data_IF_684430096566
#
_entry.id   IF_684430096566
#
_cell.length_a   1.000
_cell.length_b   1.000
_cell.length_c   1.000
_cell.angle_alpha   90.00
_cell.angle_beta   90.00
_cell.angle_gamma   90.00
#
_symmetry.space_group_name_H-M   'P 1'
#
loop_
_entity.id
_entity.type
_entity.pdbx_description
1 polymer ?
#
# COMPACT_ATOMS: atom_id res chain seq x y z
N UNK A 1 -6.56 -4.85 -8.91
CA UNK A 1 -6.98 -3.48 -8.86
C UNK A 1 -8.10 -2.67 -9.85
N UNK A 2 -8.35 -2.95 -11.07
CA UNK A 2 -9.87 -2.89 -11.35
C UNK A 2 -10.45 -3.25 -11.45
N UNK A 3 -10.98 -4.63 -10.91
CA UNK A 3 -12.04 -4.96 -10.19
C UNK A 3 -12.36 -4.67 -8.76
N UNK A 4 -11.92 -4.17 -7.99
CA UNK A 4 -12.12 -3.43 -6.63
C UNK A 4 -12.69 -2.38 -7.00
N UNK A 5 -12.12 -1.62 -8.03
CA UNK A 5 -12.24 0.00 -8.30
C UNK A 5 -13.67 0.24 -9.12
N UNK A 6 -14.18 -1.29 -9.78
CA UNK A 6 -15.52 -1.21 -10.38
C UNK A 6 -16.42 -1.65 -9.55
N UNK A 7 -15.86 -2.75 -8.21
CA UNK A 7 -17.03 -3.31 -6.94
C UNK A 7 -17.39 -2.08 -6.40
N UNK A 8 -15.84 -1.13 -6.09
CA UNK A 8 -16.15 -0.27 -4.91
C UNK A 8 -17.13 1.21 -5.65
N UNK A 9 -17.19 1.64 -6.91
CA UNK A 9 -17.88 2.24 -7.56
C UNK A 9 -19.11 2.10 -7.44
N UNK A 10 -19.43 0.55 -7.78
CA UNK A 10 -20.84 0.14 -8.05
C UNK A 10 -21.87 0.01 -6.35
N UNK A 11 -20.87 0.16 -5.24
CA UNK A 11 -21.77 -0.60 -3.97
C UNK A 11 -22.30 0.78 -3.45
N UNK A 12 -23.98 0.28 -2.98
CA UNK A 12 -24.38 1.55 -2.44
C UNK A 12 -24.47 0.82 -0.88
N UNK A 13 -24.31 1.44 -0.43
CA UNK A 13 -24.00 1.93 0.78
C UNK A 13 -24.48 2.45 1.92
N UNK A 14 -25.41 2.72 3.20
CA UNK A 14 -25.17 3.64 4.15
C UNK A 14 -23.98 4.72 4.49
N UNK A 15 -22.85 3.67 4.37
CA UNK A 15 -21.76 4.73 4.43
C UNK A 15 -21.25 4.95 3.29
N UNK A 16 -21.63 5.26 1.71
CA UNK A 16 -21.22 5.52 0.65
C UNK A 16 -20.72 4.25 0.16
N UNK A 17 -20.21 4.00 -1.03
CA UNK A 17 -19.80 3.61 -1.67
C UNK A 17 -18.74 3.16 -1.64
N UNK A 18 -17.51 3.63 -1.04
CA UNK A 18 -16.21 3.24 -1.65
C UNK A 18 -15.83 2.89 0.25
N UNK A 19 -15.98 3.48 1.23
CA UNK A 19 -16.12 3.07 3.08
C UNK A 19 -16.22 1.90 3.63
N UNK A 20 -16.99 1.07 2.57
CA UNK A 20 -17.36 -0.34 3.80
C UNK A 20 -16.16 -1.13 2.90
N UNK A 21 -15.02 -0.83 1.57
CA UNK A 21 -13.86 -1.24 1.68
C UNK A 21 -12.76 -0.79 2.48
N UNK A 22 -12.31 0.57 2.60
CA UNK A 22 -12.01 1.26 3.94
C UNK A 22 -12.27 0.14 5.17
N UNK A 23 -13.34 0.52 5.48
CA UNK A 23 -13.61 -0.18 7.19
C UNK A 23 -13.30 -1.43 7.01
N UNK A 24 -13.69 -2.23 6.05
CA UNK A 24 -13.19 -3.77 5.85
C UNK A 24 -11.89 -4.22 5.76
N UNK A 25 -10.86 -3.28 5.39
CA UNK A 25 -9.47 -3.34 5.03
C UNK A 25 -8.64 -3.09 6.54
N UNK A 26 -9.25 -2.38 7.41
CA UNK A 26 -8.44 -1.51 8.30
C UNK A 26 -7.69 -3.30 9.28
N UNK A 27 -8.79 -4.07 9.58
CA UNK A 27 -8.30 -5.58 10.19
C UNK A 27 -7.08 -6.35 9.90
N UNK A 28 -7.95 -6.55 8.45
CA UNK A 28 -7.28 -7.82 7.81
C UNK A 28 -5.63 -6.99 6.94
N UNK A 29 -5.71 -5.92 6.46
CA UNK A 29 -3.99 -5.09 6.41
C UNK A 29 -3.13 -5.22 7.43
N UNK A 30 -3.72 -4.53 8.85
CA UNK A 30 -3.03 -4.64 10.14
C UNK A 30 -2.16 -5.54 10.07
N UNK A 31 -2.98 -7.06 10.15
CA UNK A 31 -3.04 -8.25 11.09
C UNK A 31 -2.22 -9.06 9.43
N UNK A 32 -2.46 -9.07 8.49
CA UNK A 32 -1.76 -9.60 7.81
C UNK A 32 0.30 -9.00 7.68
N UNK A 33 -0.20 -7.80 8.15
CA UNK A 33 1.48 -7.33 7.74
C UNK A 33 2.45 -7.72 9.07
N UNK A 34 1.75 -7.60 10.50
CA UNK A 34 2.01 -7.98 11.88
C UNK A 34 2.24 -10.08 11.31
N UNK A 35 1.35 -10.49 10.74
CA UNK A 35 1.81 -12.14 10.53
C UNK A 35 2.98 -12.03 9.83
N UNK A 36 3.28 -11.83 8.82
CA UNK A 36 4.25 -11.46 7.61
C UNK A 36 5.27 -11.22 8.15
N UNK A 37 5.54 -10.30 9.08
CA UNK A 37 6.46 -9.63 9.41
C UNK A 37 7.26 -10.21 10.67
N UNK A 38 6.27 -10.85 11.68
CA UNK A 38 6.23 -11.47 12.92
C UNK A 38 6.27 -12.76 12.66
N UNK A 39 7.98 -13.77 11.50
CA UNK A 39 7.94 -14.82 11.81
C UNK A 39 7.87 -15.84 12.41
N UNK A 40 7.95 -16.94 11.94
CA UNK A 40 8.02 -18.20 13.13
C UNK A 40 9.27 -17.94 13.11
N UNK A 41 10.02 -18.78 14.41
CA UNK A 41 11.31 -18.90 15.07
C UNK A 41 12.19 -19.72 14.27
N UNK A 42 12.93 -19.32 13.93
CA UNK A 42 13.94 -20.12 13.39
C UNK A 42 14.07 -21.61 13.34
N UNK A 43 13.59 -22.77 12.51
CA UNK A 43 13.48 -23.83 13.14
C UNK A 43 11.91 -24.29 12.95
N UNK A 44 11.05 -23.30 13.62
CA UNK A 44 9.88 -24.08 14.21
C UNK A 44 9.39 -24.51 13.20
N UNK A 45 9.71 -24.06 11.57
CA UNK A 45 8.59 -24.69 10.72
C UNK A 45 9.78 -25.17 9.50
N UNK A 46 9.02 -26.29 8.82
CA UNK A 46 9.99 -26.51 7.81
C UNK A 46 9.43 -25.93 6.70
N UNK A 47 10.80 -25.70 5.35
CA UNK A 47 10.41 -24.80 4.20
C UNK A 47 8.99 -24.97 3.88
N UNK A 48 8.94 -26.28 3.67
CA UNK A 48 7.42 -26.23 2.63
C UNK A 48 6.25 -25.61 3.01
N UNK A 49 6.68 -25.42 4.58
CA UNK A 49 5.19 -25.12 5.35
C UNK A 49 5.51 -23.13 5.66
N UNK A 50 6.51 -23.13 5.54
CA UNK A 50 7.38 -21.51 5.35
C UNK A 50 6.59 -20.85 4.06
N UNK A 51 7.39 -21.70 3.13
CA UNK A 51 6.75 -20.99 1.65
C UNK A 51 5.64 -20.98 1.51
N UNK A 52 4.66 -21.54 1.94
CA UNK A 52 2.93 -21.66 1.84
C UNK A 52 2.57 -20.52 3.13
N UNK A 53 3.40 -21.00 3.99
CA UNK A 53 2.66 -19.83 4.72
C UNK A 53 2.63 -18.12 4.05
N UNK A 54 3.82 -17.98 3.92
CA UNK A 54 4.71 -16.81 2.90
C UNK A 54 3.87 -16.40 2.05
N UNK A 55 3.07 -17.17 1.04
CA UNK A 55 2.20 -17.30 -0.02
C UNK A 55 1.31 -16.31 0.24
N UNK A 56 0.25 -17.10 1.46
CA UNK A 56 -0.57 -16.87 1.98
C UNK A 56 -0.84 -15.51 2.60
N UNK A 57 -0.19 -15.35 3.48
CA UNK A 57 -0.25 -13.98 4.05
C UNK A 57 0.39 -12.62 2.97
N UNK A 58 1.30 -13.12 2.42
CA UNK A 58 1.45 -11.96 1.36
C UNK A 58 0.35 -11.96 0.18
N UNK A 59 -0.58 -12.44 0.09
CA UNK A 59 -1.63 -12.45 -0.89
C UNK A 59 -3.05 -12.21 -0.12
N UNK A 60 -3.31 -12.13 1.42
CA UNK A 60 -3.70 -11.71 2.12
C UNK A 60 -3.37 -9.99 2.32
N UNK A 61 -2.43 -9.52 2.21
CA UNK A 61 -1.51 -8.72 2.38
C UNK A 61 -1.90 -7.46 1.24
N UNK A 62 -1.49 -8.15 0.03
CA UNK A 62 -2.01 -7.69 -1.17
C UNK A 62 -3.28 -7.00 -1.54
N UNK A 63 -3.95 -8.39 -1.37
CA UNK A 63 -5.88 -7.87 -1.24
C UNK A 63 -6.44 -6.86 -0.04
N UNK A 64 -6.14 -7.04 1.09
CA UNK A 64 -6.29 -5.51 2.06
C UNK A 64 -5.64 -4.72 1.46
N UNK A 65 -4.47 -4.02 0.86
CA UNK A 65 -3.72 -3.12 0.28
C UNK A 65 -4.47 -2.64 -0.27
N UNK A 66 -4.86 -3.39 -1.99
CA UNK A 66 -5.66 -3.44 -2.54
C UNK A 66 -7.42 -2.44 -2.21
N UNK A 67 -8.00 -3.37 -1.00
CA UNK A 67 -9.07 -2.86 -1.05
C UNK A 67 -8.59 -1.45 0.19
N UNK A 68 -8.18 -1.27 0.45
CA UNK A 68 -7.66 0.02 1.29
C UNK A 68 -7.52 1.59 -0.13
N UNK A 69 -5.99 0.80 -0.96
CA UNK A 69 -5.43 1.69 -1.61
C UNK A 69 -6.58 2.45 -2.83
N UNK A 70 -6.92 2.14 -4.00
CA UNK A 70 -7.94 1.46 -4.62
C UNK A 70 -9.60 2.90 -4.22
N UNK A 71 -10.29 2.25 -3.22
CA UNK A 71 -11.15 3.05 -3.12
C UNK A 71 -10.64 4.72 -2.41
N UNK A 72 -9.75 4.81 -1.50
CA UNK A 72 -8.70 6.16 -1.07
C UNK A 72 -8.44 6.87 -2.13
N UNK A 73 -7.48 6.10 -3.40
CA UNK A 73 -6.71 7.04 -4.42
C UNK A 73 -8.37 7.99 -4.98
N UNK A 74 -9.01 6.75 -5.36
CA UNK A 74 -10.09 7.71 -5.96
C UNK A 74 -10.95 8.03 -5.33
N UNK A 75 -11.35 8.50 -3.55
CA UNK A 75 -11.84 9.19 -2.67
C UNK A 75 -11.11 10.58 -2.73
N UNK A 76 -9.78 10.55 -2.88
CA UNK A 76 -8.98 11.92 -2.47
C UNK A 76 -9.07 13.17 -3.87
N UNK A 77 -9.50 12.75 -4.90
CA UNK A 77 -10.10 13.85 -6.00
C UNK A 77 -11.46 14.71 -5.61
N UNK A 78 -12.12 13.43 -4.95
CA UNK A 78 -13.36 13.76 -4.85
C UNK A 78 -13.61 14.36 -3.74
N UNK A 79 -12.92 14.79 -2.73
CA UNK A 79 -12.78 15.61 -1.41
C UNK A 79 -12.93 17.34 -1.69
N UNK A 80 -11.94 17.48 -2.70
CA UNK A 80 -12.55 18.99 -3.05
C UNK A 80 -12.41 18.93 -4.39
N UNK A 81 -13.75 20.08 -4.71
CA UNK A 81 -13.49 20.46 -6.17
C UNK A 81 -12.53 21.34 -6.75
N UNK A 82 -11.85 22.10 -5.71
CA UNK A 82 -10.75 23.26 -6.13
C UNK A 82 -9.47 22.53 -6.65
N UNK A 83 -8.41 23.06 -7.46
CA UNK A 83 -7.09 22.41 -7.65
C UNK A 83 -6.17 22.45 -6.97
N UNK A 84 -6.03 23.68 -6.63
CA UNK A 84 -4.71 23.76 -5.54
C UNK A 84 -5.37 22.92 -4.25
N UNK A 85 -6.93 23.09 -3.72
CA UNK A 85 -6.65 21.56 -2.55
C UNK A 85 -6.81 20.64 -2.56
N UNK A 86 -6.69 20.01 -4.05
CA UNK A 86 -6.49 18.66 -4.29
C UNK A 86 -5.02 18.64 -4.35
N UNK A 87 -4.20 19.68 -4.85
CA UNK A 87 -2.50 19.48 -5.36
C UNK A 87 -2.18 19.86 -3.57
N UNK A 88 -2.58 20.68 -2.83
CA UNK A 88 -2.42 20.23 -1.41
C UNK A 88 -2.66 18.94 -0.88
N UNK A 89 -3.36 18.25 -1.10
CA UNK A 89 -3.83 16.70 -0.29
C UNK A 89 -2.89 16.13 -0.62
N UNK A 90 -2.82 16.39 -2.43
CA UNK A 90 -2.17 15.24 -2.57
C UNK A 90 -0.13 15.30 -1.96
N UNK A 91 0.13 16.18 -2.00
CA UNK A 91 1.30 16.61 -1.69
C UNK A 91 1.84 16.51 -0.24
N UNK A 92 0.88 16.67 0.67
CA UNK A 92 0.85 16.20 2.35
C UNK A 92 0.52 14.86 2.04
N UNK A 93 -0.11 13.78 1.29
CA UNK A 93 -0.72 12.57 1.53
C UNK A 93 1.05 12.11 1.15
N UNK A 94 2.03 12.62 0.37
CA UNK A 94 3.15 11.98 -0.20
C UNK A 94 4.18 12.05 0.39
N UNK A 95 4.61 13.58 1.18
CA UNK A 95 5.01 14.19 2.78
C UNK A 95 4.86 13.42 3.54
N UNK A 96 3.19 12.67 4.45
CA UNK A 96 3.31 12.20 5.42
C UNK A 96 3.64 10.43 4.61
N UNK A 97 3.68 9.85 3.55
CA UNK A 97 3.89 8.68 3.50
C UNK A 97 5.19 8.71 3.34
N UNK A 98 6.17 9.86 3.22
CA UNK A 98 7.60 9.50 2.94
C UNK A 98 8.23 9.58 5.07
N UNK A 99 7.11 10.90 5.35
CA UNK A 99 7.57 10.71 6.77
C UNK A 99 7.22 9.38 7.57
N UNK A 100 6.28 8.93 7.23
CA UNK A 100 5.73 7.48 8.12
C UNK A 100 6.45 6.47 7.62
N UNK A 101 6.82 6.25 6.17
CA UNK A 101 7.70 4.90 5.52
C UNK A 101 9.84 4.91 6.17
N UNK A 102 9.87 6.29 5.92
CA UNK A 102 11.28 6.53 6.33
C UNK A 102 11.54 6.59 7.84
N UNK A 103 10.54 6.94 8.50
CA UNK A 103 10.25 7.14 9.99
C UNK A 103 10.20 5.63 10.43
N UNK A 104 9.90 5.12 10.41
CA UNK A 104 9.57 3.54 10.78
C UNK A 104 11.02 2.75 10.76
N UNK A 105 11.45 2.91 9.07
CA UNK A 105 12.56 2.38 8.42
C UNK A 105 13.68 2.33 9.57
N UNK A 106 13.99 4.22 9.85
CA UNK A 106 14.65 4.63 10.61
C UNK A 106 14.82 3.84 12.09
N UNK A 107 13.46 4.13 12.62
CA UNK A 107 13.42 3.51 14.05
C UNK A 107 14.00 2.26 14.22
N UNK A 108 13.56 1.41 13.24
CA UNK A 108 13.62 0.12 13.30
C UNK A 108 14.97 -0.49 12.75
N UNK A 109 15.89 0.64 12.38
CA UNK A 109 17.06 -0.21 11.99
C UNK A 109 18.14 0.22 12.82
N UNK A 110 18.14 1.13 13.17
CA UNK A 110 18.59 2.34 14.41
C UNK A 110 18.39 1.65 15.45
N UNK A 111 17.40 1.35 16.52
CA UNK A 111 16.93 1.04 17.76
C UNK A 111 16.51 -0.38 17.95
N UNK A 112 15.91 -1.04 16.81
CA UNK A 112 15.39 -2.56 17.01
C UNK A 112 16.03 -3.44 16.16
N UNK A 113 16.87 -3.49 15.46
CA UNK A 113 17.24 -4.29 14.57
C UNK A 113 19.13 -4.11 14.87
N UNK A 114 19.61 -5.29 15.63
CA UNK A 114 21.00 -5.13 16.10
C UNK A 114 21.82 -5.53 14.32
N UNK A 115 20.63 -6.51 13.77
CA UNK A 115 21.13 -7.07 12.57
C UNK A 115 20.11 -7.54 11.23
N UNK A 116 20.26 -7.63 10.01
CA UNK A 116 19.54 -8.14 9.22
C UNK A 116 19.02 -9.19 9.53
N UNK A 117 19.33 -10.61 10.47
CA UNK A 117 18.62 -11.86 10.76
C UNK A 117 18.24 -11.27 11.97
N UNK A 118 17.54 -10.29 13.28
CA UNK A 118 17.34 -10.31 14.44
C UNK A 118 16.12 -10.42 14.34
N UNK A 119 15.92 -11.71 14.87
CA UNK A 119 14.13 -12.24 14.83
C UNK A 119 13.81 -11.26 16.22
N UNK A 120 14.20 -11.13 17.23
CA UNK A 120 13.58 -10.28 17.88
C UNK A 120 13.18 -9.17 17.68
N UNK A 121 14.01 -7.96 16.80
CA UNK A 121 13.83 -7.13 16.39
C UNK A 121 12.61 -6.69 15.04
N UNK A 122 12.45 -7.78 14.50
CA UNK A 122 11.73 -7.89 13.78
C UNK A 122 10.45 -8.27 14.26
N UNK A 123 10.05 -8.76 15.65
CA UNK A 123 9.18 -9.29 16.17
C UNK A 123 8.53 -7.64 16.70
N UNK A 124 9.59 -6.99 17.48
CA UNK A 124 9.32 -5.39 17.37
C UNK A 124 8.67 -4.53 16.23
N UNK A 125 9.54 -4.41 15.58
CA UNK A 125 8.45 -4.16 14.18
C UNK A 125 7.63 -4.41 13.69
N UNK A 126 7.07 -6.07 13.98
CA UNK A 126 5.76 -6.05 13.19
C UNK A 126 4.57 -5.42 13.93
N UNK A 127 4.87 -5.63 15.72
CA UNK A 127 3.69 -4.97 16.28
C UNK A 127 3.62 -3.46 15.82
N UNK A 128 4.32 -2.76 16.45
CA UNK A 128 4.65 -1.07 15.94
C UNK A 128 4.21 -1.14 14.73
N UNK A 129 4.97 -1.64 13.56
CA UNK A 129 4.60 -1.69 11.97
C UNK A 129 2.79 -2.13 11.91
N UNK A 130 2.26 -2.94 11.84
CA UNK A 130 1.12 -3.40 12.34
C UNK A 130 -0.11 -1.93 13.07
N UNK A 131 0.13 -2.16 14.15
CA UNK A 131 -0.33 -0.30 14.58
C UNK A 131 -0.16 0.47 14.05
N UNK A 132 0.70 0.82 13.41
CA UNK A 132 0.74 2.18 12.42
C UNK A 132 -0.03 1.88 11.48
N UNK A 133 -0.07 1.33 10.54
CA UNK A 133 -0.95 0.28 9.47
C UNK A 133 -2.55 0.56 10.05
N UNK A 134 -3.07 0.03 11.31
CA UNK A 134 -4.26 0.26 11.73
C UNK A 134 -4.50 1.40 11.93
N UNK A 135 -3.87 1.96 13.13
CA UNK A 135 -3.51 3.74 13.05
C UNK A 135 -4.09 4.33 11.96
N UNK A 136 -3.06 4.61 10.88
CA UNK A 136 -3.40 5.19 9.74
C UNK A 136 -4.19 4.91 8.77
N UNK A 137 -4.94 3.80 8.85
CA UNK A 137 -6.07 3.42 7.71
C UNK A 137 -7.15 3.79 8.52
N UNK A 138 -7.60 3.40 10.06
CA UNK A 138 -8.53 3.81 11.20
C UNK A 138 -9.15 5.56 10.85
N UNK A 139 -7.65 5.98 10.69
CA UNK A 139 -7.84 7.61 11.15
C UNK A 139 -8.05 8.38 9.66
N UNK A 140 -7.52 7.47 8.08
CA UNK A 140 -8.13 7.92 7.41
C UNK A 140 -9.70 7.41 6.89
N UNK A 141 -10.08 6.37 7.55
CA UNK A 141 -11.19 5.97 7.02
C UNK A 141 -12.27 7.05 7.79
N UNK A 142 -12.17 7.05 9.35
CA UNK A 142 -13.33 7.54 10.57
C UNK A 142 -13.06 9.29 9.37
N UNK A 143 -11.92 9.85 9.63
CA UNK A 143 -11.32 11.21 9.07
C UNK A 143 -12.44 11.68 7.94
N UNK A 144 -12.50 10.73 7.03
CA UNK A 144 -13.20 10.98 5.72
C UNK A 144 -14.48 10.95 5.81
N UNK A 145 -15.38 9.69 6.84
CA UNK A 145 -16.82 9.39 6.93
C UNK A 145 -17.53 10.31 7.25
N UNK A 146 -16.95 11.77 7.23
CA UNK A 146 -18.03 12.88 7.70
C UNK A 146 -18.23 13.91 6.27
N UNK A 147 -17.19 13.20 5.13
CA UNK A 147 -17.60 14.15 4.04
C UNK A 147 -18.57 12.79 2.76
N UNK A 148 -18.94 11.80 3.11
CA UNK A 148 -19.77 10.85 2.70
C UNK A 148 -20.89 11.92 1.98
N UNK A 149 -21.82 12.59 2.27
CA UNK A 149 -23.44 13.43 2.06
C UNK A 149 -22.04 14.36 0.46
N UNK A 150 -21.19 14.31 0.64
CA UNK A 150 -20.69 15.76 0.01
C UNK A 150 -20.21 15.16 -1.33
N UNK A 151 -19.96 13.67 -1.03
CA UNK A 151 -19.54 12.89 -2.42
C UNK A 151 -20.20 12.95 -3.58
N UNK A 152 -19.89 12.99 -4.50
CA UNK A 152 -20.41 12.94 -5.95
C UNK A 152 -20.97 11.57 -5.91
N UNK A 153 -22.43 11.58 -6.39
CA UNK A 153 -22.80 10.16 -6.87
C UNK A 153 -22.70 10.03 -8.66
N UNK A 154 -21.67 9.50 -9.28
CA UNK A 154 -21.67 9.46 -10.48
C UNK A 154 -22.55 8.78 -11.16
N UNK A 155 -23.44 8.73 -12.37
CA UNK A 155 -24.79 7.92 -12.87
C UNK A 155 -24.31 6.60 -13.02
N UNK A 156 -25.25 5.85 -12.70
CA UNK A 156 -25.20 4.09 -12.79
C UNK A 156 -24.73 3.96 -14.04
N UNK A 157 -23.01 3.74 -14.02
CA UNK A 157 -23.00 2.93 -15.72
C UNK A 157 -22.82 1.47 -15.70
N UNK A 158 -23.68 1.46 -16.58
CA UNK A 158 -23.96 0.01 -16.93
C UNK A 158 -22.35 -0.76 -17.39
N UNK A 159 -22.50 -1.87 -16.66
CA UNK A 159 -20.68 -2.65 -17.58
C UNK A 159 -21.01 -3.66 -18.73
N UNK A 160 -21.10 -2.50 -19.66
CA UNK A 160 -20.74 -3.30 -21.14
C UNK A 160 -19.04 -3.66 -21.34
N UNK A 161 -19.14 -5.28 -21.62
CA UNK A 161 -17.67 -5.81 -21.94
C UNK A 161 -17.12 -4.96 -23.12
N UNK A 162 -17.81 -4.51 -24.15
CA UNK A 162 -17.68 -4.20 -25.45
C UNK A 162 -16.94 -3.14 -25.28
N UNK A 163 -17.74 -2.26 -24.60
CA UNK A 163 -17.38 -0.74 -23.99
C UNK A 163 -16.06 -0.37 -23.38
N UNK A 164 -15.95 -1.59 -22.54
CA UNK A 164 -14.81 -1.48 -21.38
C UNK A 164 -13.49 -2.30 -22.27
N UNK A 165 -13.78 -2.66 -23.46
CA UNK A 165 -12.90 -2.88 -24.44
C UNK A 165 -12.27 -1.87 -24.91
N UNK A 166 -13.19 -1.21 -25.59
CA UNK A 166 -12.89 -0.28 -26.29
C UNK A 166 -12.17 0.92 -25.84
N UNK A 167 -12.39 1.27 -24.53
CA UNK A 167 -12.19 2.50 -24.36
C UNK A 167 -10.42 1.74 -23.84
N UNK A 168 -10.25 0.53 -23.64
CA UNK A 168 -9.14 0.23 -22.99
C UNK A 168 -8.20 0.31 -24.31
N UNK A 169 -8.42 -0.14 -25.69
CA UNK A 169 -7.64 0.04 -27.21
C UNK A 169 -8.02 1.30 -27.01
N UNK A 170 -8.61 2.31 -27.20
CA UNK A 170 -8.41 3.88 -27.02
C UNK A 170 -6.94 4.22 -26.55
N UNK A 171 -7.09 4.10 -25.26
CA UNK A 171 -5.71 4.28 -23.82
C UNK A 171 -5.07 3.84 -24.68
N UNK A 172 -4.81 2.76 -25.03
CA UNK A 172 -3.77 1.99 -25.15
C UNK A 172 -3.48 2.71 -26.93
N UNK A 173 -3.65 3.11 -27.47
CA UNK A 173 -3.45 3.95 -28.98
C UNK A 173 -3.33 5.11 -28.46
N UNK A 174 -3.64 5.58 -27.25
CA UNK A 174 -2.75 7.00 -27.10
C UNK A 174 -0.99 7.40 -26.64
N UNK A 175 -0.45 7.47 -27.76
CA UNK A 175 0.81 7.75 -27.61
C UNK A 175 1.58 8.83 -26.71
N UNK A 176 0.95 9.39 -26.09
CA UNK A 176 1.36 9.83 -24.77
C UNK A 176 1.32 9.45 -23.82
N UNK A 177 -0.26 8.61 -23.76
CA UNK A 177 -0.43 8.06 -22.36
C UNK A 177 0.69 6.66 -22.53
N UNK A 178 1.29 6.07 -23.54
CA UNK A 178 2.10 4.68 -23.74
C UNK A 178 3.35 5.21 -23.58
N UNK A 179 3.86 6.43 -23.87
CA UNK A 179 4.98 6.97 -23.38
C UNK A 179 5.03 7.18 -21.54
N UNK A 180 3.95 7.70 -21.20
CA UNK A 180 4.07 7.57 -19.88
C UNK A 180 4.30 6.81 -19.38
N UNK A 181 3.03 5.54 -19.42
CA UNK A 181 3.45 4.01 -19.30
C UNK A 181 4.19 3.27 -19.08
N UNK A 182 5.52 3.85 -20.32
CA UNK A 182 6.38 3.16 -20.34
C UNK A 182 7.92 3.95 -19.48
N UNK A 183 7.37 4.98 -19.23
CA UNK A 183 8.46 5.29 -18.38
C UNK A 183 8.32 5.12 -16.89
N UNK A 184 7.00 4.95 -16.57
CA UNK A 184 6.44 4.41 -15.32
C UNK A 184 7.17 3.00 -14.58
N UNK A 185 6.67 2.36 -16.39
CA UNK A 185 7.43 0.61 -15.79
C UNK A 185 8.76 0.78 -15.78
N UNK A 186 9.70 1.54 -16.61
CA UNK A 186 11.39 1.39 -16.54
C UNK A 186 11.44 2.02 -14.82
N UNK A 187 10.43 3.29 -14.38
CA UNK A 187 10.94 3.30 -13.25
C UNK A 187 10.68 2.44 -11.92
N UNK A 188 9.26 1.91 -12.26
CA UNK A 188 8.91 0.84 -10.97
C UNK A 188 9.87 -0.09 -11.08
N UNK A 189 10.57 -0.41 -12.02
CA UNK A 189 11.76 -1.68 -12.59
C UNK A 189 12.93 -1.52 -11.56
N UNK A 190 13.18 -0.33 -11.92
CA UNK A 190 14.17 0.51 -10.86
C UNK A 190 14.58 0.57 -9.85
N UNK A 191 13.29 0.93 -9.04
CA UNK A 191 13.13 1.13 -7.87
C UNK A 191 12.73 -0.61 -7.17
N UNK A 192 11.68 -1.57 -8.05
CA UNK A 192 11.90 -2.29 -7.52
C UNK A 192 13.18 -3.20 -7.41
N UNK A 193 13.90 -3.24 -8.42
CA UNK A 193 15.52 -4.02 -8.30
C UNK A 193 16.24 -3.32 -7.17
N UNK A 194 16.30 -1.84 -7.07
CA UNK A 194 16.73 -0.95 -5.81
C UNK A 194 16.58 -1.62 -4.45
N UNK A 195 15.17 -1.75 -4.11
CA UNK A 195 14.93 -2.52 -3.23
C UNK A 195 15.14 -3.68 -3.02
N UNK A 196 14.77 -4.50 -3.78
CA UNK A 196 14.91 -6.20 -4.09
C UNK A 196 16.65 -6.83 -3.98
N UNK A 197 17.32 -5.44 -4.02
CA UNK A 197 18.81 -6.06 -4.30
C UNK A 197 19.62 -5.36 -2.96
N UNK A 198 19.24 -3.82 -2.75
CA UNK A 198 19.55 -3.28 -2.03
C UNK A 198 20.02 -3.65 -0.47
N UNK A 199 19.28 -5.12 0.45
CA UNK A 199 19.71 -5.33 1.23
C UNK A 199 21.05 -6.10 1.30
N UNK A 200 20.90 -7.06 0.38
CA UNK A 200 22.21 -8.03 0.25
C UNK A 200 23.73 -7.25 -0.25
N UNK A 201 23.23 -6.30 -0.99
CA UNK A 201 24.45 -5.05 -1.45
C UNK A 201 24.52 -4.97 0.28
N UNK A 202 23.99 -4.24 0.76
CA UNK A 202 24.04 -3.38 2.09
C UNK A 202 25.12 -4.78 3.21
N UNK A 203 24.53 -6.09 3.09
CA UNK A 203 24.88 -6.97 4.37
C UNK A 203 26.23 -7.49 3.71
N UNK A 204 26.23 -8.25 2.45
CA UNK A 204 27.02 -8.95 2.16
C UNK A 204 28.47 -8.47 1.22
N UNK A 205 28.13 -7.05 0.75
CA UNK A 205 28.72 -6.37 -0.41
C UNK A 205 29.66 -5.50 0.35
N UNK A 206 29.00 -4.37 1.11
CA UNK A 206 29.23 -3.00 2.09
C UNK A 206 29.42 -3.55 3.27
N UNK A 207 29.07 -5.22 4.06
CA UNK A 207 28.63 -5.33 5.17
C UNK A 207 28.46 -4.40 6.50
N UNK A 208 27.91 -3.69 5.95
CA UNK A 208 26.61 -2.23 6.55
C UNK A 208 26.19 -2.82 7.47
N UNK A 209 26.24 -2.52 8.96
CA UNK A 209 25.41 -2.27 10.10
C UNK A 209 23.67 -1.91 9.78
N UNK A 210 22.45 -2.24 9.96
CA UNK A 210 21.73 -1.50 10.05
C UNK A 210 21.29 -0.32 10.62
N UNK A 211 22.41 0.18 11.33
CA UNK A 211 22.23 1.41 12.41
C UNK A 211 23.44 2.28 10.99
N UNK A 212 23.92 1.63 10.54
CA UNK A 212 24.75 2.74 9.46
C UNK A 212 23.90 2.87 8.15
N UNK A 213 23.14 2.12 8.10
CA UNK A 213 22.07 2.48 6.21
C UNK A 213 21.08 3.20 7.22
N UNK A 214 20.56 3.08 8.74
CA UNK A 214 19.88 3.97 9.01
C UNK A 214 20.23 5.40 9.00
N UNK A 215 21.53 5.80 9.55
CA UNK A 215 21.92 7.25 9.31
C UNK A 215 22.04 7.77 7.92
N UNK A 216 22.09 6.82 7.07
CA UNK A 216 22.24 7.37 5.57
C UNK A 216 20.69 7.50 4.86
N UNK A 217 19.65 7.06 5.26
CA UNK A 217 18.34 6.71 4.59
C UNK A 217 17.55 8.42 5.45
#
# INVERSE_FOLDING_TARGET
>A
DPIIGIWSDRTNSKYGRRHPFLYFSIIPFSLAYYFLIAGPAPGEMDDGNLFWRLVFLLMILRISMTLFEVPRGALAPELSKDYDQRNTLASLSMMFGWFGGAGIDFIARYYWLDSFVDFNGYQILAFWGGIGIFIGTAVTTIGTHRNIPELHKPPARSLDLRSFSSELIQTLSNKSWLVLFASGCFYSLLVGLESGVGTYYNEYLWQWKPQTIAAWS
#
